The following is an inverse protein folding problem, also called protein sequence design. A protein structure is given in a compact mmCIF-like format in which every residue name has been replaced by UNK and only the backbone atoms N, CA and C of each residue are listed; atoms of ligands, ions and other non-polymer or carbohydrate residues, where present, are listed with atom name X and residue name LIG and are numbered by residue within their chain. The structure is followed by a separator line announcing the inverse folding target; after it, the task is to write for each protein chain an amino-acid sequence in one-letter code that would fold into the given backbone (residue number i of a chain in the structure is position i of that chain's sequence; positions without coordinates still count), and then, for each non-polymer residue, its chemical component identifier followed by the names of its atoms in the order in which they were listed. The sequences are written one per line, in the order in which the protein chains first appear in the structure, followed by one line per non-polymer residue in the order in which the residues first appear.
data_IF_652898270405
#
_entry.id   IF_652898270405
#
_cell.length_a   1.000
_cell.length_b   1.000
_cell.length_c   1.000
_cell.angle_alpha   90.00
_cell.angle_beta   90.00
_cell.angle_gamma   90.00
#
_symmetry.space_group_name_H-M   'P 1'
#
loop_
_entity.id
_entity.type
_entity.pdbx_description
1 polymer ?
#
# COMPACT_ATOMS: atom_id res chain seq x y z
N UNK A 1 -12.53 -17.36 -20.45
CA UNK A 1 -10.96 -17.15 -20.61
C UNK A 1 -10.77 -15.93 -19.26
N UNK A 2 -10.33 -16.51 -18.22
CA UNK A 2 -9.69 -16.04 -17.21
C UNK A 2 -8.81 -15.23 -17.47
N UNK A 3 -8.80 -13.99 -17.74
CA UNK A 3 -7.55 -13.11 -17.88
C UNK A 3 -7.17 -12.99 -16.21
N UNK A 4 -5.96 -13.52 -16.34
CA UNK A 4 -4.99 -13.22 -15.52
C UNK A 4 -4.52 -11.72 -15.04
N UNK A 5 -4.89 -10.93 -14.17
CA UNK A 5 -4.26 -9.78 -13.90
C UNK A 5 -2.54 -10.00 -13.36
N UNK A 6 -1.92 -10.35 -14.58
CA UNK A 6 -0.66 -10.10 -14.04
C UNK A 6 -0.36 -8.59 -13.69
N UNK A 7 0.05 -8.60 -12.11
CA UNK A 7 0.37 -7.56 -11.30
C UNK A 7 2.13 -7.23 -11.96
N UNK A 8 1.52 -6.61 -12.99
CA UNK A 8 3.09 -5.91 -13.34
C UNK A 8 3.11 -4.46 -12.32
N UNK A 9 4.05 -4.46 -11.11
CA UNK A 9 4.65 -3.28 -10.68
C UNK A 9 4.73 -3.96 -8.99
N UNK A 10 4.55 -5.29 -8.92
CA UNK A 10 5.42 -5.54 -7.35
C UNK A 10 7.60 -5.68 -7.78
N UNK A 11 7.60 -4.68 -8.07
CA UNK A 11 9.04 -4.75 -8.38
C UNK A 11 10.00 -5.11 -6.72
N UNK A 12 9.89 -6.19 -6.40
CA UNK A 12 10.87 -6.87 -4.98
C UNK A 12 12.22 -6.65 -5.18
N UNK A 13 13.12 -6.31 -4.23
CA UNK A 13 14.70 -6.19 -4.43
C UNK A 13 14.67 -7.38 -3.02
N UNK A 14 15.75 -8.13 -3.09
CA UNK A 14 16.06 -9.21 -2.35
C UNK A 14 17.29 -9.03 -1.78
N UNK A 15 17.47 -8.83 -0.47
CA UNK A 15 19.39 -9.38 0.20
C UNK A 15 19.78 -10.56 1.17
N UNK A 16 20.26 -10.85 0.84
CA UNK A 16 20.60 -11.90 2.47
C UNK A 16 21.74 -11.06 3.48
N UNK A 17 21.52 -10.82 4.87
CA UNK A 17 22.16 -10.41 5.90
C UNK A 17 21.79 -10.84 7.02
N UNK A 18 22.75 -10.79 7.71
CA UNK A 18 22.53 -11.12 9.40
C UNK A 18 21.55 -10.71 10.45
N UNK A 19 20.58 -11.01 10.89
CA UNK A 19 19.54 -10.49 11.52
C UNK A 19 19.75 -10.63 13.08
N UNK A 20 20.19 -9.51 13.83
CA UNK A 20 20.71 -9.48 14.97
C UNK A 20 19.81 -10.01 16.22
N UNK A 21 18.58 -9.14 15.72
CA UNK A 21 17.40 -9.48 16.74
C UNK A 21 16.42 -8.52 16.38
N UNK A 22 14.87 -8.65 17.35
CA UNK A 22 13.99 -7.80 17.29
C UNK A 22 14.01 -7.00 18.51
N UNK A 23 13.96 -5.99 19.02
CA UNK A 23 13.57 -5.04 20.64
C UNK A 23 12.55 -4.34 20.27
N UNK A 24 11.67 -4.52 21.39
CA UNK A 24 10.61 -3.71 21.61
C UNK A 24 11.08 -2.21 21.92
N UNK A 25 10.82 -1.30 21.13
CA UNK A 25 11.44 0.35 21.26
C UNK A 25 9.81 1.09 21.98
N UNK A 26 10.50 2.24 22.98
CA UNK A 26 9.30 3.07 23.30
C UNK A 26 9.39 4.20 21.78
N UNK A 27 10.05 4.52 21.30
CA UNK A 27 10.03 5.40 20.20
C UNK A 27 10.22 5.03 19.30
N UNK A 28 8.67 5.54 18.10
CA UNK A 28 8.79 5.23 16.79
C UNK A 28 9.69 5.90 15.38
N UNK A 29 10.47 6.13 16.23
CA UNK A 29 11.55 7.26 15.22
C UNK A 29 12.60 7.62 16.19
N UNK A 30 13.81 8.26 15.85
CA UNK A 30 14.77 8.78 16.01
C UNK A 30 16.12 8.30 15.86
N UNK A 31 17.72 8.56 15.55
CA UNK A 31 18.60 7.96 15.22
C UNK A 31 19.17 6.99 16.67
N UNK A 32 18.77 7.49 17.96
CA UNK A 32 19.44 6.84 18.95
C UNK A 32 18.62 5.66 19.30
N UNK A 33 17.34 5.19 18.66
CA UNK A 33 16.48 4.05 18.87
C UNK A 33 17.08 2.86 18.47
N UNK A 34 17.93 2.99 16.94
CA UNK A 34 18.60 1.63 16.48
C UNK A 34 19.83 1.50 17.06
N UNK A 35 20.50 2.92 18.10
CA UNK A 35 21.74 2.67 18.75
C UNK A 35 21.21 1.78 20.29
N UNK A 36 20.33 2.56 20.85
CA UNK A 36 19.81 1.31 22.21
C UNK A 36 19.41 0.00 21.62
N UNK A 37 18.48 -0.22 20.75
CA UNK A 37 17.87 -1.56 20.59
C UNK A 37 19.67 -2.47 20.03
N UNK A 38 20.27 -1.56 19.48
CA UNK A 38 22.16 -2.70 18.99
C UNK A 38 22.77 -3.44 19.98
N UNK A 39 22.73 -1.84 21.07
CA UNK A 39 23.41 -2.39 22.35
C UNK A 39 22.55 -2.97 23.45
N UNK A 40 20.94 -3.63 23.37
CA UNK A 40 20.74 -4.23 24.33
C UNK A 40 20.82 -5.82 23.83
N UNK A 41 20.81 -5.98 21.80
CA UNK A 41 21.15 -7.37 21.40
C UNK A 41 23.35 -7.31 21.83
N UNK A 42 23.36 -6.83 21.56
CA UNK A 42 25.03 -7.16 22.27
C UNK A 42 25.62 -7.55 23.51
N UNK A 43 24.75 -6.99 24.30
CA UNK A 43 25.13 -7.43 25.55
C UNK A 43 23.57 -8.44 26.25
N UNK A 44 23.38 -9.52 25.55
CA UNK A 44 21.88 -10.03 26.17
C UNK A 44 22.43 -10.87 27.22
N UNK A 45 21.25 -10.36 28.29
CA UNK A 45 21.07 -11.45 29.49
C UNK A 45 21.30 -12.92 29.27
N UNK A 46 22.20 -13.64 30.39
CA UNK A 46 22.62 -15.36 29.75
C UNK A 46 21.39 -15.83 30.19
N UNK A 47 20.28 -15.66 30.17
CA UNK A 47 19.21 -16.29 30.29
C UNK A 47 18.43 -16.08 28.99
N UNK A 48 17.99 -15.24 27.97
CA UNK A 48 17.79 -15.28 26.62
C UNK A 48 19.01 -15.79 25.87
N UNK A 49 19.91 -15.39 26.08
CA UNK A 49 21.15 -15.82 25.15
C UNK A 49 21.54 -17.28 24.68
N UNK A 50 20.87 -17.88 25.63
CA UNK A 50 20.98 -19.80 25.51
C UNK A 50 19.72 -19.82 24.69
N UNK A 51 18.75 -19.34 24.43
CA UNK A 51 17.48 -19.69 23.21
C UNK A 51 17.96 -19.43 21.77
N UNK A 52 18.99 -18.41 21.90
CA UNK A 52 18.63 -17.47 19.98
C UNK A 52 19.83 -18.02 19.93
N UNK A 53 21.19 -18.06 20.60
CA UNK A 53 22.66 -18.75 20.03
C UNK A 53 22.42 -19.71 18.96
N UNK A 54 21.65 -20.07 18.96
CA UNK A 54 21.49 -21.84 18.52
C UNK A 54 21.22 -21.57 17.10
N UNK A 55 20.27 -20.59 16.34
CA UNK A 55 19.43 -20.43 15.14
C UNK A 55 20.39 -19.41 14.30
N UNK A 56 21.11 -20.01 13.07
CA UNK A 56 21.58 -19.37 12.34
C UNK A 56 20.67 -18.01 12.02
N UNK A 57 21.74 -16.70 12.29
CA UNK A 57 20.85 -15.48 11.85
C UNK A 57 21.21 -15.24 10.73
N UNK A 58 20.71 -16.13 9.55
CA UNK A 58 21.05 -15.34 8.10
C UNK A 58 19.63 -15.30 7.53
N UNK A 59 19.27 -14.34 7.21
CA UNK A 59 17.99 -13.82 6.82
C UNK A 59 17.84 -13.44 4.94
N UNK A 60 16.89 -13.53 4.44
CA UNK A 60 16.45 -13.33 3.38
C UNK A 60 15.50 -12.02 3.39
N UNK A 61 15.88 -10.53 3.27
CA UNK A 61 15.43 -9.40 3.36
C UNK A 61 14.53 -9.37 2.51
N UNK A 62 13.14 -9.23 1.98
CA UNK A 62 12.66 -8.71 0.73
C UNK A 62 11.95 -7.25 1.17
N UNK A 63 12.38 -6.01 0.03
CA UNK A 63 11.76 -5.11 -0.02
C UNK A 63 10.98 -5.24 -1.20
N UNK A 64 9.60 -4.45 -1.11
CA UNK A 64 8.21 -3.78 -2.08
C UNK A 64 7.81 -2.89 -1.73
N UNK A 65 7.15 -2.05 -2.16
CA UNK A 65 6.14 -0.99 -2.27
C UNK A 65 5.51 -1.10 -1.39
N UNK A 66 4.64 -2.94 -1.14
CA UNK A 66 3.79 -3.82 -0.15
C UNK A 66 4.55 -3.30 1.77
N UNK A 67 5.83 -3.68 1.39
CA UNK A 67 6.34 -3.81 2.84
C UNK A 67 8.02 -4.60 3.11
N UNK A 68 7.88 -5.38 3.81
CA UNK A 68 9.48 -5.76 4.10
C UNK A 68 9.44 -7.03 4.53
N UNK A 69 9.53 -8.15 3.96
CA UNK A 69 9.33 -9.43 4.79
C UNK A 69 10.93 -10.12 4.84
N UNK A 70 11.10 -10.83 6.43
CA UNK A 70 12.05 -11.38 6.72
C UNK A 70 12.03 -12.53 6.53
N UNK A 71 12.78 -13.54 5.49
CA UNK A 71 12.52 -14.93 5.86
C UNK A 71 13.80 -15.40 6.19
N UNK A 72 13.87 -16.70 7.18
CA UNK A 72 14.94 -17.52 7.43
C UNK A 72 15.43 -18.35 6.03
N UNK A 73 16.74 -17.66 5.67
CA UNK A 73 17.42 -17.43 4.57
C UNK A 73 17.39 -19.21 3.71
N UNK A 74 17.46 -20.45 4.87
CA UNK A 74 17.46 -21.85 4.30
C UNK A 74 16.61 -22.39 4.22
N UNK A 75 15.34 -21.96 5.10
CA UNK A 75 13.83 -22.87 4.97
C UNK A 75 12.95 -21.95 3.99
N UNK A 76 13.48 -20.84 4.27
CA UNK A 76 12.04 -19.59 3.75
C UNK A 76 10.87 -19.92 4.60
N UNK A 77 11.32 -19.97 5.45
CA UNK A 77 10.55 -19.41 6.67
C UNK A 77 10.18 -18.34 6.46
N UNK A 78 8.85 -17.92 7.04
CA UNK A 78 8.63 -16.17 7.10
C UNK A 78 8.60 -15.82 8.45
N UNK A 79 9.14 -15.27 8.35
CA UNK A 79 9.67 -14.98 10.08
C UNK A 79 8.97 -13.54 10.41
N UNK A 80 8.60 -12.55 9.68
CA UNK A 80 8.34 -11.20 10.13
C UNK A 80 7.80 -11.22 8.61
N UNK A 81 6.43 -10.20 8.81
CA UNK A 81 5.96 -9.19 7.40
C UNK A 81 5.62 -8.06 8.03
N UNK A 82 6.35 -6.68 7.67
CA UNK A 82 6.42 -5.32 8.03
C UNK A 82 5.23 -5.03 6.90
N UNK A 83 3.93 -4.53 7.00
CA UNK A 83 4.01 -3.18 6.23
C UNK A 83 4.36 -2.08 5.65
N UNK A 84 4.58 -1.68 4.79
CA UNK A 84 4.97 -0.32 4.75
C UNK A 84 4.74 0.99 5.56
N UNK A 85 3.51 0.74 5.60
CA UNK A 85 2.49 1.65 6.29
C UNK A 85 3.05 1.46 7.95
N UNK A 86 3.64 0.30 8.52
CA UNK A 86 3.73 0.34 9.70
C UNK A 86 4.83 0.59 9.89
N UNK A 87 5.80 1.10 8.89
CA UNK A 87 7.61 1.70 8.84
C UNK A 87 7.23 2.83 9.63
N UNK A 88 8.06 3.20 10.44
CA UNK A 88 7.96 4.75 10.78
C UNK A 88 9.25 5.32 10.36
N UNK A 89 10.75 4.44 10.68
CA UNK A 89 12.40 5.02 10.52
C UNK A 89 13.19 3.86 10.17
N UNK A 90 14.02 4.19 9.64
CA UNK A 90 15.30 3.34 9.10
C UNK A 90 16.58 4.06 8.93
N UNK A 91 17.59 3.08 9.44
CA UNK A 91 19.03 4.35 9.72
C UNK A 91 20.19 2.92 9.72
N UNK A 92 21.09 3.79 9.32
CA UNK A 92 22.65 2.88 9.88
C UNK A 92 22.94 3.39 10.99
N UNK A 93 23.42 2.14 11.87
CA UNK A 93 23.95 2.94 13.33
C UNK A 93 25.35 3.55 12.73
N UNK A 94 25.92 4.73 14.12
CA UNK A 94 26.64 6.19 13.33
C UNK A 94 27.82 5.20 13.82
N UNK A 95 28.24 4.79 15.08
CA UNK A 95 29.85 4.10 15.35
C UNK A 95 29.95 2.71 14.41
N UNK A 96 29.10 2.02 13.98
CA UNK A 96 28.98 0.89 13.17
C UNK A 96 28.69 0.67 11.95
N UNK A 97 28.68 0.91 10.80
CA UNK A 97 28.09 1.26 9.85
C UNK A 97 27.63 -0.12 8.68
N UNK A 98 27.90 -1.28 9.34
CA UNK A 98 27.83 -2.32 9.11
C UNK A 98 26.60 -2.57 9.82
N UNK A 99 25.71 -1.92 10.52
CA UNK A 99 24.45 -2.41 11.45
C UNK A 99 23.69 -1.50 10.91
N UNK A 100 22.21 -1.71 11.20
CA UNK A 100 21.24 -1.28 10.12
C UNK A 100 19.72 -2.01 10.71
N UNK A 101 19.12 -1.00 10.84
CA UNK A 101 17.55 -1.53 10.59
C UNK A 101 16.71 -0.61 10.48
N UNK A 102 15.43 -0.62 10.89
CA UNK A 102 13.86 -0.23 10.68
C UNK A 102 13.15 -0.44 12.20
N UNK A 103 12.31 0.42 12.20
CA UNK A 103 10.86 0.61 12.99
C UNK A 103 9.74 0.51 12.52
N UNK A 104 9.06 -0.53 12.79
CA UNK A 104 7.70 -0.85 12.59
C UNK A 104 6.85 -1.44 14.18
N UNK A 105 5.66 -0.82 13.59
CA UNK A 105 4.24 -0.80 14.26
C UNK A 105 3.64 -2.26 14.32
N UNK A 106 3.92 -2.92 15.66
CA UNK A 106 3.14 -4.26 15.53
C UNK A 106 1.75 -4.25 15.23
N UNK A 107 1.04 -5.11 14.62
CA UNK A 107 -0.26 -5.26 14.26
C UNK A 107 -1.20 -5.01 14.88
N UNK A 108 -1.07 -5.72 16.07
CA UNK A 108 -2.06 -6.66 16.67
C UNK A 108 -2.02 -5.46 18.55
N UNK A 109 -0.93 -4.28 18.31
CA UNK A 109 -0.48 -3.31 19.44
C UNK A 109 0.30 -1.81 18.94
N UNK A 110 0.00 -1.28 19.85
CA UNK A 110 0.58 0.21 19.70
C UNK A 110 2.09 0.19 20.05
N UNK A 111 2.60 -1.24 19.74
CA UNK A 111 4.19 -1.09 20.31
C UNK A 111 4.77 -0.96 19.16
N UNK A 112 5.92 -0.87 19.24
CA UNK A 112 7.01 -0.59 17.93
C UNK A 112 7.90 -1.33 18.65
N UNK A 113 9.01 -2.13 17.00
CA UNK A 113 9.91 -3.04 17.55
C UNK A 113 10.79 -2.60 16.54
N UNK A 114 12.00 -2.54 16.98
CA UNK A 114 13.12 -2.11 15.96
C UNK A 114 14.01 -3.44 15.70
N UNK A 115 13.82 -3.71 14.39
CA UNK A 115 14.55 -5.08 13.62
C UNK A 115 15.86 -4.48 13.21
N UNK A 116 17.03 -5.15 13.64
CA UNK A 116 18.47 -4.63 14.02
C UNK A 116 18.92 -5.73 12.83
N UNK A 117 19.82 -5.60 11.77
CA UNK A 117 20.70 -6.18 11.31
C UNK A 117 22.27 -6.29 10.42
N UNK A 118 22.97 -7.30 10.25
CA UNK A 118 24.29 -6.60 10.08
C UNK A 118 24.55 -6.90 8.74
N UNK A 119 25.46 -5.97 7.80
CA UNK A 119 25.75 -6.39 5.95
C UNK A 119 26.93 -5.22 6.18
N UNK A 120 28.07 -5.82 5.84
CA UNK A 120 28.83 -5.28 5.05
C UNK A 120 29.37 -4.42 3.83
N UNK A 121 28.14 -5.33 3.05
CA UNK A 121 28.45 -4.32 1.87
C UNK A 121 27.01 -3.30 1.52
N UNK A 122 26.04 -4.06 2.21
CA UNK A 122 24.49 -3.56 1.82
C UNK A 122 23.89 -3.14 3.08
N UNK A 123 23.96 -2.13 4.07
CA UNK A 123 23.71 -1.14 5.22
C UNK A 123 23.06 -0.32 5.13
N UNK A 124 24.31 0.28 4.04
CA UNK A 124 23.43 2.28 3.32
C UNK A 124 22.29 1.36 2.37
N UNK A 125 23.01 0.71 1.32
CA UNK A 125 22.09 0.69 -0.10
C UNK A 125 20.60 0.35 0.64
N UNK A 126 20.70 -0.96 1.46
CA UNK A 126 19.45 -1.43 2.19
C UNK A 126 18.47 -0.44 2.68
N UNK A 127 19.17 0.41 3.61
CA UNK A 127 18.49 1.69 4.33
C UNK A 127 17.64 2.89 3.10
N UNK A 128 18.84 2.49 2.22
CA UNK A 128 17.78 3.89 1.10
C UNK A 128 17.00 3.13 0.70
N UNK A 129 17.03 2.00 -0.24
CA UNK A 129 16.03 1.48 -0.66
C UNK A 129 14.84 1.37 -0.25
N UNK A 130 14.74 1.07 1.02
CA UNK A 130 13.63 1.12 2.18
C UNK A 130 13.11 2.40 2.04
N UNK A 131 13.75 3.84 2.39
CA UNK A 131 13.43 5.23 2.56
C UNK A 131 12.82 6.03 0.66
N UNK A 132 13.28 4.78 0.28
CA UNK A 132 12.92 5.13 -1.45
C UNK A 132 11.47 4.77 -1.96
N UNK A 133 11.38 3.56 -1.14
CA UNK A 133 10.42 2.39 -1.45
C UNK A 133 9.31 3.36 -0.39
N UNK A 134 9.31 3.99 0.73
CA UNK A 134 8.71 4.36 1.65
C UNK A 134 7.99 5.72 1.09
N UNK A 135 8.64 6.93 0.08
CA UNK A 135 8.70 7.85 -0.26
C UNK A 135 7.73 7.65 -1.50
N UNK A 136 8.08 6.86 -2.33
CA UNK A 136 7.13 6.20 -3.64
C UNK A 136 6.16 5.72 -3.14
N UNK A 137 5.29 4.98 -1.99
CA UNK A 137 4.22 4.45 -1.40
C UNK A 137 3.70 5.62 -0.74
N UNK A 138 4.17 6.52 -0.32
CA UNK A 138 3.48 7.89 -0.04
C UNK A 138 3.20 8.42 -1.13
N UNK A 139 3.42 8.91 -1.99
CA UNK A 139 3.34 9.52 -3.63
C UNK A 139 1.86 8.69 -3.82
N UNK A 140 2.32 7.45 -4.22
CA UNK A 140 1.23 6.61 -4.88
C UNK A 140 0.11 6.62 -4.06
N UNK A 141 -0.31 6.75 -2.48
CA UNK A 141 -1.56 6.81 -1.79
C UNK A 141 -1.92 7.83 -2.53
N UNK A 142 -1.46 9.22 -1.95
CA UNK A 142 -1.62 10.35 -2.64
C UNK A 142 -2.55 10.89 -3.56
N UNK A 143 -1.73 9.71 -5.10
CA UNK A 143 -2.59 10.09 -6.41
C UNK A 143 -3.16 8.99 -6.16
N UNK A 144 -3.28 8.04 -5.12
CA UNK A 144 -4.55 6.65 -5.51
C UNK A 144 -5.34 7.70 -4.72
N UNK A 145 -5.39 8.05 -3.88
CA UNK A 145 -6.52 9.14 -2.90
C UNK A 145 -7.25 10.35 -4.01
N UNK A 146 -6.47 10.83 -4.60
CA UNK A 146 -6.74 12.02 -5.55
C UNK A 146 -7.86 11.43 -6.81
N UNK A 147 -7.44 10.01 -7.03
CA UNK A 147 -7.85 9.66 -8.52
C UNK A 147 -9.06 8.86 -7.95
N UNK A 148 -9.74 8.33 -6.85
CA UNK A 148 -10.36 7.87 -6.02
C UNK A 148 -11.51 8.76 -5.95
N UNK A 149 -11.37 10.25 -5.75
CA UNK A 149 -12.06 11.25 -5.50
C UNK A 149 -12.34 11.90 -6.89
N UNK A 150 -11.78 11.47 -7.74
CA UNK A 150 -12.21 12.07 -9.50
C UNK A 150 -13.31 11.06 -9.53
N UNK A 151 -12.92 9.69 -9.55
CA UNK A 151 -13.51 8.68 -10.25
C UNK A 151 -15.16 8.23 -9.23
N UNK A 152 -15.13 8.90 -8.36
CA UNK A 152 -16.71 9.39 -7.42
C UNK A 152 -17.46 10.35 -8.09
N UNK A 153 -16.61 11.33 -8.48
CA UNK A 153 -17.09 13.01 -8.92
C UNK A 153 -17.87 12.49 -10.24
N UNK A 154 -17.28 11.91 -11.06
CA UNK A 154 -17.36 11.17 -12.20
C UNK A 154 -18.63 10.59 -12.48
N UNK A 155 -18.37 9.17 -11.48
CA UNK A 155 -19.70 8.62 -11.32
C UNK A 155 -21.45 9.34 -10.85
N UNK A 156 -21.22 10.21 -9.78
CA UNK A 156 -22.04 10.92 -9.63
C UNK A 156 -22.85 12.24 -10.87
N UNK A 157 -21.83 12.78 -11.22
CA UNK A 157 -21.86 13.35 -12.20
C UNK A 157 -22.74 12.57 -13.57
N UNK A 158 -22.08 11.79 -13.96
CA UNK A 158 -22.61 10.16 -14.96
C UNK A 158 -24.11 9.74 -14.41
N UNK A 159 -24.36 9.69 -13.54
CA UNK A 159 -25.60 9.78 -12.97
C UNK A 159 -26.51 10.79 -13.01
N UNK A 160 -26.41 11.80 -12.91
CA UNK A 160 -26.97 13.32 -12.77
C UNK A 160 -27.34 13.08 -14.31
N UNK A 161 -26.26 13.10 -15.34
CA UNK A 161 -26.46 13.17 -16.53
C UNK A 161 -27.18 12.46 -17.57
N UNK A 162 -27.03 10.81 -16.77
CA UNK A 162 -28.39 9.83 -17.19
C UNK A 162 -29.65 10.42 -16.96
N UNK A 163 -30.14 10.91 -15.62
CA UNK A 163 -31.28 10.95 -15.10
C UNK A 163 -31.90 12.45 -16.32
N UNK A 164 -31.12 13.13 -16.86
CA UNK A 164 -31.54 14.34 -17.12
C UNK A 164 -31.69 14.15 -18.73
N UNK A 165 -31.04 13.11 -19.13
CA UNK A 165 -30.93 12.70 -20.58
C UNK A 165 -32.19 11.65 -20.47
N UNK A 166 -32.50 10.87 -19.87
CA UNK A 166 -33.96 10.58 -19.66
C UNK A 166 -34.89 10.96 -19.95
N UNK A 167 -35.23 12.18 -19.12
CA UNK A 167 -35.95 12.87 -19.13
C UNK A 167 -36.16 14.09 -20.20
N UNK A 168 -35.31 14.42 -20.97
CA UNK A 168 -35.46 15.17 -22.24
C UNK A 168 -35.11 13.95 -23.38
N UNK A 169 -35.15 12.95 -23.57
CA UNK A 169 -36.24 12.00 -24.73
C UNK A 169 -37.17 12.09 -24.17
N UNK A 170 -37.80 11.84 -23.35
CA UNK A 170 -39.24 11.64 -22.68
C UNK A 170 -40.00 13.33 -23.56
N UNK A 171 -39.34 13.90 -23.40
CA UNK A 171 -40.14 15.53 -23.74
C UNK A 171 -39.78 15.40 -24.83
N UNK A 172 -39.02 15.25 -25.84
CA UNK A 172 -38.65 14.61 -27.49
C UNK A 172 -39.65 13.86 -28.06
N UNK A 173 -39.58 12.80 -27.53
CA UNK A 173 -40.58 11.76 -27.95
C UNK A 173 -42.08 12.40 -27.70
N UNK A 174 -42.65 13.19 -26.51
CA UNK A 174 -43.81 13.81 -26.44
C UNK A 174 -43.83 15.07 -27.51
N UNK A 175 -43.16 15.50 -27.81
CA UNK A 175 -43.03 17.07 -28.88
C UNK A 175 -43.12 16.45 -30.22
N UNK A 176 -42.62 14.76 -30.66
CA UNK A 176 -43.09 14.23 -32.00
C UNK A 176 -43.99 13.90 -31.87
N UNK A 177 -44.54 13.20 -31.34
CA UNK A 177 -46.35 12.88 -31.26
C UNK A 177 -47.20 13.76 -31.04
N UNK A 178 -46.98 15.40 -30.79
CA UNK A 178 -47.92 16.32 -31.02
C UNK A 178 -48.05 16.50 -32.56
N UNK A 179 -47.17 16.37 -33.60
CA UNK A 179 -46.98 17.04 -34.60
C UNK A 179 -47.81 16.28 -35.72
N UNK A 180 -48.63 15.01 -35.42
CA UNK A 180 -49.55 14.28 -36.27
C UNK A 180 -50.78 14.33 -35.38
N UNK A 181 -52.11 15.53 -35.25
CA UNK A 181 -52.92 15.47 -35.53
C UNK A 181 -53.58 15.50 -37.09
N UNK A 182 -54.17 15.10 -37.95
CA UNK A 182 -55.16 15.15 -38.86
C UNK A 182 -56.34 15.73 -38.76
N UNK A 183 -56.49 17.22 -38.85
CA UNK A 183 -57.71 17.89 -38.75
C UNK A 183 -58.53 16.69 -39.38
N UNK A 184 -59.51 16.45 -38.72
CA UNK A 184 -61.01 15.54 -39.11
C UNK A 184 -61.68 16.65 -39.95
N UNK A 185 -62.07 17.40 -41.31
CA UNK A 185 -63.08 17.99 -41.61
C UNK A 185 -64.16 17.02 -42.25
N UNK A 186 -64.99 17.18 -40.55
CA UNK A 186 -66.48 16.62 -40.72
C UNK A 186 -67.50 16.69 -42.71
N UNK A 187 -67.60 15.86 -43.21
CA UNK A 187 -67.96 15.31 -44.51
C UNK A 187 -70.00 15.41 -44.23
N UNK A 188 -70.82 16.24 -44.97
CA UNK A 188 -71.96 16.19 -45.09
C UNK A 188 -72.91 17.42 -44.33
N UNK A 189 -73.40 18.35 -45.46
CA UNK A 189 -74.65 18.09 -45.59
C UNK A 189 -74.98 18.75 -46.71
N UNK A 190 -75.55 18.13 -48.23
CA UNK A 190 -76.31 18.67 -49.35
C UNK A 190 -77.52 18.48 -48.91
N UNK A 191 -78.62 19.32 -48.92
CA UNK A 191 -79.74 18.49 -50.03
C UNK A 191 -79.64 19.62 -51.01
N UNK A 192 -80.40 19.20 -52.49
CA UNK A 192 -80.48 19.85 -53.48
C UNK A 192 -82.55 20.77 -52.89
N UNK A 193 -82.07 22.20 -53.83
CA UNK A 193 -83.26 21.74 -55.59
C UNK A 193 -82.76 23.22 -56.15
#
# INVERSE_FOLDING_TARGET
PSDSSENEDDKEISFTVKFLGRVQVLRSEGVQVLEEAAGDLQNPNKDEAEKTKKKKNKVSLFVSVSGIDILEHKTKFMLYTCPLSSISSCAVHQATPKIFGFVAKHPASEMHHCYVFQSKKFSHLLVSVIGDTFQASQKFKSVKGSRDLVVEALRHKNKVLQRENMHLKKRVKQARNVSYEPESYSTLYRPEF
#
